data_IF_012555849803
#
_entry.id   IF_012555849803
#
_cell.length_a   1.000
_cell.length_b   1.000
_cell.length_c   1.000
_cell.angle_alpha   90.00
_cell.angle_beta   90.00
_cell.angle_gamma   90.00
#
_symmetry.space_group_name_H-M   'P 1'
#
loop_
_entity.id
_entity.type
_entity.pdbx_description
1 polymer ?
#
# COMPACT_ATOMS: atom_id res chain seq x y z
N UNK A 1 -9.31 17.12 11.83
CA UNK A 1 -9.72 16.44 10.91
C UNK A 1 -11.22 15.83 10.89
N UNK A 2 -11.15 15.29 9.47
CA UNK A 2 -13.09 15.49 8.87
C UNK A 2 -12.97 13.74 9.03
N UNK A 3 -13.65 12.84 9.79
CA UNK A 3 -14.17 11.55 9.42
C UNK A 3 -15.05 11.22 8.40
N UNK A 4 -13.95 10.74 7.57
CA UNK A 4 -15.12 9.67 6.57
C UNK A 4 -15.53 8.47 6.65
N UNK A 5 -16.69 8.19 6.70
CA UNK A 5 -16.89 6.82 6.75
C UNK A 5 -16.92 6.06 5.41
N UNK A 6 -16.49 4.75 5.58
CA UNK A 6 -16.27 3.98 4.68
C UNK A 6 -17.33 4.15 3.71
N UNK A 7 -17.07 3.28 2.41
CA UNK A 7 -18.31 3.28 1.80
C UNK A 7 -19.13 1.80 2.24
N UNK A 8 -20.35 1.20 2.03
CA UNK A 8 -21.46 0.34 2.51
C UNK A 8 -20.67 -0.95 2.03
N UNK A 9 -20.06 -0.79 0.51
CA UNK A 9 -19.60 -2.29 0.20
C UNK A 9 -18.19 -2.64 1.22
N UNK A 10 -16.93 -1.47 1.43
CA UNK A 10 -16.17 -1.64 2.17
C UNK A 10 -16.11 -2.02 3.46
N UNK A 11 -17.47 -1.82 3.66
CA UNK A 11 -17.66 -1.86 5.25
C UNK A 11 -17.84 -3.53 5.49
N UNK A 12 -18.77 -4.00 4.53
CA UNK A 12 -19.09 -5.37 4.10
C UNK A 12 -18.10 -6.22 4.45
N UNK A 13 -17.21 -5.83 2.87
CA UNK A 13 -15.99 -6.69 2.97
C UNK A 13 -15.04 -6.71 4.17
N UNK A 14 -14.75 -5.40 4.88
CA UNK A 14 -13.95 -5.85 6.26
C UNK A 14 -14.50 -6.38 6.90
N UNK A 15 -15.51 -6.78 7.55
CA UNK A 15 -16.59 -7.70 8.02
C UNK A 15 -16.58 -8.93 8.00
N UNK A 16 -16.58 -9.48 6.42
CA UNK A 16 -16.00 -10.99 6.14
C UNK A 16 -14.78 -11.15 6.18
N UNK A 17 -13.59 -10.15 5.56
CA UNK A 17 -12.65 -10.15 5.91
C UNK A 17 -11.64 -10.38 7.13
N UNK A 18 -12.36 -10.04 7.94
CA UNK A 18 -12.04 -9.88 9.89
C UNK A 18 -12.35 -11.41 10.04
N UNK A 19 -13.76 -12.25 9.74
CA UNK A 19 -14.24 -13.61 9.94
C UNK A 19 -13.16 -14.54 9.47
N UNK A 20 -12.58 -14.44 7.89
CA UNK A 20 -12.17 -14.87 7.24
C UNK A 20 -10.44 -14.97 7.84
N UNK A 21 -10.04 -14.28 8.26
CA UNK A 21 -8.50 -14.13 8.75
C UNK A 21 -8.20 -14.78 10.26
N UNK A 22 -9.15 -15.05 10.42
CA UNK A 22 -9.22 -15.54 12.01
C UNK A 22 -8.13 -16.95 12.07
N UNK A 23 -8.30 -17.51 10.78
CA UNK A 23 -7.51 -19.06 10.53
C UNK A 23 -5.83 -18.35 10.16
N UNK A 24 -5.63 -17.40 9.54
CA UNK A 24 -4.53 -17.08 9.36
C UNK A 24 -4.32 -15.80 9.42
N UNK A 25 -3.79 -15.47 10.71
CA UNK A 25 -3.46 -14.37 11.14
C UNK A 25 -2.48 -13.40 10.24
N UNK A 26 -1.55 -14.50 10.20
CA UNK A 26 0.03 -13.94 9.48
C UNK A 26 -0.17 -13.26 7.85
N UNK A 27 -1.23 -13.66 7.44
CA UNK A 27 -1.28 -12.30 6.19
C UNK A 27 -1.24 -11.35 6.01
N UNK A 28 -1.84 -10.71 6.88
CA UNK A 28 -1.87 -9.21 7.09
C UNK A 28 -0.44 -8.63 6.65
N UNK A 29 0.37 -9.33 7.42
CA UNK A 29 2.09 -9.11 6.98
C UNK A 29 2.65 -9.17 5.68
N UNK A 30 2.21 -10.48 5.27
CA UNK A 30 2.59 -10.76 3.82
C UNK A 30 2.15 -9.66 2.80
N UNK A 31 0.71 -9.34 3.12
CA UNK A 31 0.17 -8.15 2.21
C UNK A 31 0.60 -6.73 2.52
N UNK A 32 0.81 -6.70 3.46
CA UNK A 32 1.40 -5.46 3.72
C UNK A 32 2.64 -5.18 3.01
N UNK A 33 4.27 -6.41 3.34
CA UNK A 33 5.34 -5.91 2.90
C UNK A 33 5.06 -6.23 0.88
N UNK A 34 4.15 -7.20 0.48
CA UNK A 34 3.46 -6.52 -0.79
C UNK A 34 3.40 -5.90 -0.94
N UNK A 35 2.87 -5.34 -0.64
CA UNK A 35 2.26 -3.70 -1.28
C UNK A 35 3.56 -2.63 -1.11
N UNK A 36 4.66 -2.61 0.23
CA UNK A 36 5.59 -1.78 0.09
C UNK A 36 6.68 -2.53 -0.94
N UNK A 37 6.65 -3.41 -1.22
CA UNK A 37 7.29 -4.14 -2.19
C UNK A 37 6.83 -3.27 -3.81
N UNK A 38 5.78 -3.07 -3.83
CA UNK A 38 4.96 -2.57 -5.19
C UNK A 38 5.12 -1.18 -4.93
N UNK A 39 5.29 -0.60 -3.99
CA UNK A 39 5.44 1.13 -4.30
C UNK A 39 7.19 1.20 -4.47
N UNK A 40 8.05 0.40 -3.85
CA UNK A 40 9.55 0.57 -4.39
C UNK A 40 9.26 0.08 -5.90
N UNK A 41 8.82 -0.89 -6.62
CA UNK A 41 8.78 -0.68 -7.96
C UNK A 41 8.32 0.49 -8.60
N UNK A 42 7.04 0.90 -8.02
CA UNK A 42 6.93 2.06 -9.10
C UNK A 42 7.65 3.15 -8.93
N UNK A 43 8.44 3.45 -7.89
CA UNK A 43 9.10 4.61 -8.02
C UNK A 43 10.24 4.01 -9.01
N UNK A 44 10.90 2.92 -8.69
CA UNK A 44 11.80 2.49 -9.70
C UNK A 44 11.24 2.72 -11.11
N UNK A 45 10.40 2.12 -11.70
CA UNK A 45 9.52 2.53 -12.71
C UNK A 45 9.06 4.04 -13.09
N UNK A 46 9.03 4.73 -12.74
CA UNK A 46 9.13 6.14 -12.32
C UNK A 46 10.26 7.28 -13.09
N UNK A 47 11.34 6.36 -12.40
CA UNK A 47 12.81 6.77 -12.43
C UNK A 47 13.28 6.38 -13.80
N UNK A 48 13.10 5.20 -14.03
CA UNK A 48 13.40 4.53 -15.48
C UNK A 48 12.66 5.62 -17.06
N UNK A 49 12.02 6.50 -16.59
CA UNK A 49 11.12 7.54 -17.56
C UNK A 49 11.32 9.00 -17.02
N UNK A 50 10.96 9.26 -15.98
CA UNK A 50 11.33 10.41 -15.65
C UNK A 50 12.99 10.65 -15.28
N UNK A 51 13.35 11.91 -16.16
CA UNK A 51 14.79 12.24 -15.88
C UNK A 51 14.66 13.64 -14.68
N UNK A 52 13.68 13.67 -13.55
CA UNK A 52 14.07 14.44 -12.70
C UNK A 52 14.25 13.74 -11.53
N UNK A 53 13.93 12.60 -11.43
CA UNK A 53 14.00 11.39 -10.98
C UNK A 53 15.15 10.74 -10.85
N UNK A 54 15.75 10.56 -9.25
CA UNK A 54 17.15 10.30 -9.00
C UNK A 54 17.18 8.56 -8.58
N UNK A 55 17.37 7.12 -9.23
CA UNK A 55 16.97 6.12 -8.25
C UNK A 55 18.25 5.78 -8.10
N UNK A 56 18.30 5.64 -6.23
CA UNK A 56 19.42 4.47 -5.46
C UNK A 56 19.33 4.07 -4.86
N UNK A 57 19.28 2.64 -5.28
CA UNK A 57 19.23 1.50 -4.55
C UNK A 57 18.96 1.60 -3.27
N UNK A 58 19.70 1.74 -2.73
CA UNK A 58 20.49 1.92 -1.75
C UNK A 58 19.60 2.76 -0.41
N UNK A 59 19.05 3.20 -0.89
CA UNK A 59 17.49 4.47 -0.15
C UNK A 59 16.38 3.90 -0.47
N UNK A 60 16.23 2.79 -0.50
CA UNK A 60 15.18 2.12 -0.73
C UNK A 60 14.97 0.88 0.19
N UNK A 61 14.16 0.78 1.14
CA UNK A 61 13.91 0.09 1.69
C UNK A 61 12.47 -0.61 2.74
N UNK A 62 12.21 -1.42 3.05
CA UNK A 62 10.76 -2.33 4.08
C UNK A 62 11.46 -2.60 5.40
N UNK A 63 11.08 -1.80 6.28
CA UNK A 63 11.52 -1.65 7.84
C UNK A 63 10.37 -2.39 8.26
N UNK A 64 10.38 -3.25 9.71
CA UNK A 64 9.53 -3.97 10.54
C UNK A 64 10.24 -3.60 11.79
N UNK A 65 9.29 -2.60 12.57
CA UNK A 65 9.76 -2.17 13.88
C UNK A 65 8.13 -2.55 14.73
N UNK A 66 8.61 -3.52 15.37
CA UNK A 66 7.46 -4.07 16.98
C UNK A 66 8.09 -3.17 17.71
N UNK A 67 7.19 -2.66 18.48
CA UNK A 67 6.96 -2.32 19.61
C UNK A 67 6.03 -2.96 20.79
N UNK A 68 6.79 -3.50 21.69
CA UNK A 68 6.42 -4.32 22.92
C UNK A 68 5.32 -3.48 23.33
N UNK A 69 5.68 -1.88 24.55
CA UNK A 69 5.40 -1.50 24.96
C UNK A 69 4.11 -0.89 24.99
N UNK A 70 4.08 -0.40 23.39
CA UNK A 70 2.63 -0.11 23.06
C UNK A 70 2.04 -0.97 22.36
N UNK A 71 2.61 -2.00 22.08
CA UNK A 71 1.52 -3.19 21.55
C UNK A 71 1.17 -3.00 20.15
N UNK A 72 2.28 -2.43 19.29
CA UNK A 72 2.01 -1.72 17.84
C UNK A 72 2.92 -2.59 16.93
N UNK A 73 2.92 -2.69 15.58
CA UNK A 73 3.76 -2.94 14.58
C UNK A 73 3.70 -1.93 13.41
N UNK A 74 5.28 -1.48 13.26
CA UNK A 74 5.05 -0.64 12.07
C UNK A 74 5.75 -1.40 11.22
N UNK A 75 5.10 -1.10 9.86
CA UNK A 75 5.82 -1.59 8.77
C UNK A 75 6.03 -0.17 7.88
N UNK A 76 7.34 0.54 7.64
CA UNK A 76 7.53 1.51 6.87
C UNK A 76 8.35 1.33 5.94
N UNK A 77 8.30 1.84 4.85
CA UNK A 77 8.65 1.56 3.33
C UNK A 77 8.94 3.16 2.47
N UNK A 78 10.16 2.96 1.55
CA UNK A 78 10.69 4.45 1.35
C UNK A 78 10.11 4.57 0.13
N UNK A 79 8.89 3.69 -0.80
CA UNK A 79 8.37 3.80 -1.71
C UNK A 79 7.94 4.95 -1.94
N UNK A 80 6.91 5.09 -3.37
CA UNK A 80 6.52 6.23 -4.54
C UNK A 80 5.05 7.09 -3.71
N UNK A 81 4.79 6.67 -2.32
CA UNK A 81 4.32 7.52 -1.37
C UNK A 81 2.82 7.00 -1.85
N UNK A 82 2.10 8.03 -1.40
CA UNK A 82 0.66 8.23 -1.85
C UNK A 82 -0.11 9.87 -1.56
N UNK A 83 -0.78 10.43 -2.63
CA UNK A 83 -1.05 11.54 -2.66
C UNK A 83 -2.51 11.66 -1.34
N UNK A 84 -2.91 12.83 -1.38
CA UNK A 84 -4.03 12.33 -0.46
C UNK A 84 -5.23 11.74 -1.43
N UNK A 85 -4.99 12.31 -2.67
CA UNK A 85 -6.64 11.85 -3.46
C UNK A 85 -6.79 10.26 -3.66
N UNK A 86 -5.56 9.65 -3.66
CA UNK A 86 -4.52 8.54 -3.53
C UNK A 86 -5.19 7.80 -2.27
N UNK A 87 -4.75 8.30 -1.45
CA UNK A 87 -5.34 7.76 -0.06
C UNK A 87 -7.16 7.62 0.33
N UNK A 88 -7.58 8.97 -0.07
CA UNK A 88 -9.33 8.77 -0.11
C UNK A 88 -9.75 7.92 -1.75
N UNK A 89 -8.89 7.89 -2.68
CA UNK A 89 -9.22 6.78 -3.91
C UNK A 89 -8.98 5.49 -3.28
N UNK A 90 -7.95 5.00 -2.91
CA UNK A 90 -7.34 3.69 -2.81
C UNK A 90 -7.88 3.20 -1.54
N UNK A 91 -7.49 3.98 -0.80
CA UNK A 91 -8.42 3.15 0.74
C UNK A 91 -9.49 3.68 1.02
N UNK A 92 -10.64 4.32 0.77
CA UNK A 92 -11.91 4.79 1.22
C UNK A 92 -12.34 4.00 0.06
N UNK A 93 -12.23 3.52 -0.58
CA UNK A 93 -13.36 2.67 -1.47
C UNK A 93 -12.45 1.15 -1.57
N UNK A 94 -12.79 0.07 -0.83
CA UNK A 94 -12.75 -1.17 -1.88
C UNK A 94 -12.74 -1.21 -3.03
N UNK A 95 -11.61 -2.01 -3.59
CA UNK A 95 -11.35 -2.63 -4.68
C UNK A 95 -11.06 -1.64 -5.98
N UNK A 96 -10.02 -0.57 -5.97
CA UNK A 96 -9.29 0.03 -7.02
C UNK A 96 -8.07 -0.46 -6.11
N UNK A 97 -7.11 -1.10 -6.97
CA UNK A 97 -6.20 -1.35 -7.13
C UNK A 97 -5.04 -0.56 -7.68
N UNK A 98 -4.41 0.47 -6.86
CA UNK A 98 -3.75 1.48 -7.94
C UNK A 98 -2.46 0.91 -8.58
N UNK A 99 -2.06 -0.46 -7.95
CA UNK A 99 -0.94 -1.42 -8.25
C UNK A 99 -1.23 -1.89 -10.10
N UNK A 100 -3.01 -2.06 -10.13
CA UNK A 100 -3.58 -2.70 -11.62
C UNK A 100 -3.78 -1.39 -12.36
N UNK A 101 -4.27 -0.23 -11.67
CA UNK A 101 -3.97 0.76 -13.03
C UNK A 101 -2.47 1.26 -13.15
N UNK A 102 -1.83 1.44 -12.27
CA UNK A 102 -0.58 1.86 -12.93
C UNK A 102 0.00 0.54 -13.97
N UNK A 103 0.27 -0.83 -13.57
CA UNK A 103 0.68 -1.88 -14.48
C UNK A 103 -0.25 -1.56 -16.32
N UNK A 104 -1.55 -0.75 -16.25
CA UNK A 104 -2.45 -0.88 -17.45
C UNK A 104 -2.23 0.52 -18.08
N UNK A 105 -1.81 1.53 -17.08
CA UNK A 105 -1.02 2.59 -17.68
C UNK A 105 0.18 2.41 -18.27
N UNK A 106 1.15 1.70 -17.63
CA UNK A 106 2.48 1.75 -18.21
C UNK A 106 2.74 0.31 -19.36
N UNK A 107 1.76 -0.52 -19.56
CA UNK A 107 1.88 -1.53 -20.29
C UNK A 107 1.72 -1.17 -21.80
N UNK A 108 1.21 0.18 -22.39
CA UNK A 108 0.88 0.06 -23.79
C UNK A 108 1.95 1.43 -24.23
N UNK A 109 3.34 1.30 -24.01
CA UNK A 109 4.14 1.46 -25.16
C UNK A 109 4.93 0.75 -25.17
#
# INVERSE_FOLDING_TARGET
MTVKPFQAEARRLLDLMINSIYTHKEIFLRELISNASDAIDKIYYKALTDETVSFNKDDYYIRIIPDREQRTLTVLDTGIGMTREELETNLGVIAQSGSLAFKQEHESK
#
